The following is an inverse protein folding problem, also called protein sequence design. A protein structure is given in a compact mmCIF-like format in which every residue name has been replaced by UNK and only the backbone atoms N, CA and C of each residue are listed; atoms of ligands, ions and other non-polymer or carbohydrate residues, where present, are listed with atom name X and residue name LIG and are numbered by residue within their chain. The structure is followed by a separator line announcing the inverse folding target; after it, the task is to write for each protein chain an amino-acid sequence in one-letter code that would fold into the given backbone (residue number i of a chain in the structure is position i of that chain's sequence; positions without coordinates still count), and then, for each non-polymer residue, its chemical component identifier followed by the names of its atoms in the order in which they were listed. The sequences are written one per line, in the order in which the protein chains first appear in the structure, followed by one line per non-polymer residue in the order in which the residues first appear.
data_IF_649870003186
#
_entry.id   IF_649870003186
#
_cell.length_a   1.000
_cell.length_b   1.000
_cell.length_c   1.000
_cell.angle_alpha   90.00
_cell.angle_beta   90.00
_cell.angle_gamma   90.00
#
_symmetry.space_group_name_H-M   'P 1'
#
loop_
_entity.id
_entity.type
_entity.pdbx_description
1 polymer ?
#
# COMPACT_ATOMS: atom_id res chain seq x y z
N UNK A 1 -2.07 71.10 26.14
CA UNK A 1 -2.01 70.38 27.09
C UNK A 1 -3.56 69.47 27.48
N UNK A 2 -3.27 68.34 28.04
CA UNK A 2 -4.27 67.39 28.28
C UNK A 2 -5.11 67.81 29.51
N UNK A 3 -6.25 67.72 29.79
CA UNK A 3 -7.18 67.77 30.90
C UNK A 3 -6.54 67.39 31.88
N UNK A 4 -5.95 65.95 31.64
CA UNK A 4 -5.40 64.98 32.61
C UNK A 4 -4.11 65.48 33.42
N UNK A 5 -3.32 66.37 32.00
CA UNK A 5 -2.11 66.67 33.11
C UNK A 5 -1.89 67.49 33.89
N UNK A 6 -3.28 68.26 33.55
CA UNK A 6 -2.94 69.51 34.30
C UNK A 6 -3.95 68.90 36.26
N UNK A 7 -4.67 67.97 35.63
CA UNK A 7 -5.35 67.49 37.07
C UNK A 7 -4.66 66.34 37.76
N UNK A 8 -2.98 66.05 37.04
CA UNK A 8 -2.84 65.43 38.13
C UNK A 8 -0.98 66.36 38.36
N UNK A 9 -1.18 67.02 37.82
CA UNK A 9 -0.19 68.24 38.14
C UNK A 9 -0.53 69.08 39.18
N UNK A 10 -1.93 69.37 39.75
CA UNK A 10 -2.86 70.36 40.52
C UNK A 10 -3.07 69.41 41.64
N UNK A 11 -2.92 67.94 41.63
CA UNK A 11 -3.00 67.40 42.53
C UNK A 11 -2.20 66.30 42.91
N UNK A 12 -0.41 66.70 42.58
CA UNK A 12 0.75 66.49 42.59
C UNK A 12 1.17 65.90 44.32
N UNK A 13 0.90 66.87 45.29
CA UNK A 13 0.82 66.36 46.73
C UNK A 13 0.33 65.94 46.84
N UNK A 14 -1.39 65.33 46.61
CA UNK A 14 -1.79 63.62 46.90
C UNK A 14 -0.99 62.87 46.16
N UNK A 15 -0.60 62.79 45.20
CA UNK A 15 0.48 61.50 44.57
C UNK A 15 1.59 60.95 45.06
N UNK A 16 2.63 62.36 45.68
CA UNK A 16 4.14 62.71 45.60
C UNK A 16 3.55 61.99 47.38
N UNK A 17 2.52 61.61 48.02
CA UNK A 17 2.92 61.49 49.55
C UNK A 17 2.94 60.32 50.34
N UNK A 18 3.54 59.32 49.47
CA UNK A 18 3.03 57.87 49.84
C UNK A 18 4.18 57.19 49.41
N UNK A 19 5.83 57.40 49.68
CA UNK A 19 6.50 56.59 49.64
C UNK A 19 6.25 55.09 50.13
N UNK A 20 6.69 53.84 49.48
CA UNK A 20 5.86 52.69 50.24
C UNK A 20 7.06 52.72 50.92
N UNK A 21 6.44 51.49 52.53
CA UNK A 21 6.78 51.49 53.94
C UNK A 21 8.10 50.78 53.36
N UNK A 22 8.98 50.78 54.42
CA UNK A 22 10.28 50.19 54.34
C UNK A 22 9.97 48.57 54.34
N UNK A 23 10.48 47.73 53.67
CA UNK A 23 10.10 46.47 53.68
C UNK A 23 9.34 46.14 52.35
N UNK A 24 8.99 46.91 51.50
CA UNK A 24 8.01 46.28 50.53
C UNK A 24 8.55 45.98 49.63
N UNK A 25 9.84 46.43 49.02
CA UNK A 25 10.63 45.78 47.82
C UNK A 25 10.56 44.06 48.77
N UNK A 26 11.41 43.82 49.51
CA UNK A 26 11.50 42.70 50.02
C UNK A 26 10.44 41.44 50.03
N UNK A 27 9.59 42.43 50.50
CA UNK A 27 7.75 41.43 50.35
C UNK A 27 7.81 41.31 48.94
N UNK A 28 7.93 41.95 48.08
CA UNK A 28 7.04 41.81 46.81
C UNK A 28 8.38 40.76 46.12
N UNK A 29 9.66 40.89 46.16
CA UNK A 29 10.07 39.94 45.84
C UNK A 29 10.27 38.64 46.47
N UNK A 30 9.91 38.86 47.43
CA UNK A 30 9.78 37.29 48.04
C UNK A 30 8.13 36.96 47.44
N UNK A 31 7.27 37.56 47.19
CA UNK A 31 6.25 37.13 46.56
C UNK A 31 6.24 36.86 45.08
N UNK A 32 7.61 37.15 44.54
CA UNK A 32 7.69 36.75 43.40
C UNK A 32 8.46 35.32 42.88
N UNK A 33 9.78 35.32 44.20
CA UNK A 33 9.58 34.07 44.17
C UNK A 33 8.98 32.46 44.90
N UNK A 34 7.70 33.36 45.57
CA UNK A 34 6.98 32.27 45.74
C UNK A 34 5.89 31.45 44.36
N UNK A 35 6.28 32.30 43.59
CA UNK A 35 5.61 31.81 42.36
C UNK A 35 6.33 30.67 41.55
N UNK A 36 5.71 30.06 41.65
CA UNK A 36 6.62 28.46 40.93
C UNK A 36 6.87 29.23 39.09
N UNK A 37 8.12 29.36 39.30
CA UNK A 37 8.67 30.47 37.87
C UNK A 37 8.24 28.71 36.85
N UNK A 38 7.56 29.20 35.50
CA UNK A 38 7.41 28.54 34.91
C UNK A 38 8.76 27.37 34.43
N UNK A 39 8.29 26.79 35.01
CA UNK A 39 9.25 25.31 35.20
C UNK A 39 8.94 24.48 34.16
N UNK A 40 9.57 24.88 32.66
CA UNK A 40 8.20 24.04 31.43
C UNK A 40 8.03 22.72 32.01
N UNK A 41 7.18 22.31 32.49
CA UNK A 41 6.53 21.10 32.22
C UNK A 41 5.91 20.38 31.05
N UNK A 42 6.49 21.29 29.86
CA UNK A 42 6.82 20.65 28.34
C UNK A 42 8.05 19.87 28.22
N UNK A 43 9.34 20.32 29.43
CA UNK A 43 11.00 19.79 28.95
C UNK A 43 10.54 18.78 29.63
N UNK A 44 9.98 18.07 30.33
CA UNK A 44 9.75 16.59 30.83
C UNK A 44 9.02 15.48 30.46
N UNK A 45 7.88 16.10 29.67
CA UNK A 45 7.30 15.32 28.37
C UNK A 45 7.67 15.51 27.06
N UNK A 46 8.64 16.36 27.02
CA UNK A 46 9.63 15.96 25.62
C UNK A 46 9.76 14.26 25.14
N UNK A 47 10.20 14.07 25.86
CA UNK A 47 10.89 12.23 25.10
C UNK A 47 9.78 11.54 25.22
N UNK A 48 8.85 11.42 26.14
CA UNK A 48 7.60 10.84 26.19
C UNK A 48 6.50 10.85 24.96
N UNK A 49 6.49 12.23 24.97
CA UNK A 49 5.88 12.39 23.18
C UNK A 49 6.37 11.92 21.98
N UNK A 50 8.08 11.59 22.14
CA UNK A 50 8.72 11.24 20.64
C UNK A 50 8.12 9.87 20.93
N UNK A 51 8.63 9.15 21.67
CA UNK A 51 8.49 8.09 21.97
C UNK A 51 6.72 7.33 22.01
N UNK A 52 5.96 8.42 22.49
CA UNK A 52 4.63 7.53 21.90
C UNK A 52 4.22 8.28 20.28
N UNK A 53 5.14 9.33 19.33
CA UNK A 53 5.09 9.37 17.95
C UNK A 53 5.30 8.49 17.12
N UNK A 54 6.78 7.60 17.53
CA UNK A 54 7.41 6.46 17.02
C UNK A 54 6.43 5.47 17.35
N UNK A 55 5.71 4.92 18.42
CA UNK A 55 4.59 4.17 18.36
C UNK A 55 3.41 4.19 17.47
N UNK A 56 2.77 5.94 17.68
CA UNK A 56 2.04 6.05 16.83
C UNK A 56 1.85 5.83 15.61
N UNK A 57 3.29 5.69 14.66
CA UNK A 57 3.50 5.47 13.44
C UNK A 57 3.79 4.23 13.02
N UNK A 58 4.57 3.50 13.80
CA UNK A 58 4.72 1.97 13.51
C UNK A 58 3.23 1.02 13.80
N UNK A 59 2.51 1.86 14.68
CA UNK A 59 1.25 1.08 14.87
C UNK A 59 0.27 1.33 13.90
N UNK A 60 0.46 2.91 13.11
CA UNK A 60 -0.18 3.08 11.50
C UNK A 60 -0.01 2.26 10.59
N UNK A 61 1.49 2.21 10.71
CA UNK A 61 2.08 1.41 9.35
C UNK A 61 1.51 -0.44 9.28
N UNK A 62 1.65 -0.97 10.89
CA UNK A 62 0.87 -2.04 10.96
C UNK A 62 -0.09 -2.31 10.92
N UNK A 63 -1.24 -1.37 11.11
CA UNK A 63 -2.74 -1.52 11.17
C UNK A 63 -2.54 -1.60 9.41
N UNK A 64 -1.71 -0.49 9.10
CA UNK A 64 -2.46 -0.07 7.05
C UNK A 64 -1.72 -1.21 6.40
N UNK A 65 -0.76 -2.45 6.76
CA UNK A 65 0.12 -3.85 6.19
C UNK A 65 -1.10 -5.22 6.80
N UNK A 66 -1.79 -4.46 8.31
CA UNK A 66 -2.58 -5.85 8.29
C UNK A 66 -3.64 -5.82 7.41
N UNK A 67 -4.07 -4.50 7.63
CA UNK A 67 -5.21 -3.89 6.19
C UNK A 67 -4.80 -4.46 4.77
N UNK A 68 -3.81 -3.97 4.61
CA UNK A 68 -3.47 -4.34 2.81
C UNK A 68 -3.15 -6.17 2.69
N UNK A 69 -2.81 -6.54 3.71
CA UNK A 69 -2.10 -8.04 3.72
C UNK A 69 -3.52 -9.09 4.39
N UNK A 70 -4.58 -8.72 5.48
CA UNK A 70 -5.78 -8.76 5.70
C UNK A 70 -7.06 -8.46 4.79
N UNK A 71 -6.69 -7.09 4.39
CA UNK A 71 -8.58 -7.03 3.33
C UNK A 71 -7.40 -6.43 2.44
N UNK A 72 -7.15 -7.64 1.69
CA UNK A 72 -7.07 -7.95 0.07
C UNK A 72 -8.51 -7.34 0.28
N UNK A 73 -8.44 -5.89 -0.93
CA UNK A 73 -10.29 -5.51 -1.30
C UNK A 73 -11.05 -7.01 -1.91
N UNK A 74 -11.74 -7.55 -0.65
CA UNK A 74 -12.34 -8.59 -0.87
C UNK A 74 -13.80 -7.43 -0.74
N UNK A 75 -13.47 -6.85 -2.51
CA UNK A 75 -14.54 -5.79 -3.21
C UNK A 75 -15.93 -6.11 -2.99
N UNK A 76 -16.35 -5.69 -1.64
CA UNK A 76 -17.75 -6.35 -1.83
C UNK A 76 -18.50 -5.35 -2.53
N UNK A 77 -18.01 -4.49 -2.98
CA UNK A 77 -18.68 -3.51 -4.32
C UNK A 77 -18.38 -3.70 -5.48
N UNK A 78 -16.97 -4.98 -5.83
CA UNK A 78 -16.82 -6.22 -6.77
C UNK A 78 -18.12 -6.78 -6.57
N UNK A 79 -19.42 -6.37 -6.82
CA UNK A 79 -19.71 -7.28 -7.79
C UNK A 79 -18.53 -7.90 -9.16
N UNK A 80 -18.17 -8.86 -8.68
CA UNK A 80 -17.55 -9.78 -9.46
C UNK A 80 -18.38 -10.05 -10.85
N UNK A 81 -18.72 -9.10 -11.81
CA UNK A 81 -18.71 -9.41 -12.69
C UNK A 81 -17.71 -10.27 -13.20
N UNK A 82 -18.71 -11.80 -12.49
CA UNK A 82 -18.19 -13.22 -13.37
C UNK A 82 -19.32 -13.28 -14.46
N UNK A 83 -17.57 -12.88 -15.34
CA UNK A 83 -17.91 -13.41 -16.56
C UNK A 83 -18.22 -14.03 -17.14
N UNK A 84 -19.82 -14.09 -17.00
CA UNK A 84 -20.68 -15.23 -17.50
C UNK A 84 -20.45 -15.57 -18.83
N UNK A 85 -19.40 -16.31 -19.03
CA UNK A 85 -18.93 -16.38 -20.23
C UNK A 85 -20.35 -17.86 -20.26
N UNK A 86 -20.58 -17.73 -22.11
CA UNK A 86 -20.99 -19.44 -22.52
C UNK A 86 -20.38 -20.60 -21.86
N UNK A 87 -21.07 -21.58 -21.22
CA UNK A 87 -20.63 -22.71 -20.94
C UNK A 87 -19.51 -23.41 -21.92
N UNK A 88 -20.03 -23.56 -23.17
CA UNK A 88 -19.03 -23.99 -24.73
C UNK A 88 -17.72 -23.54 -24.01
N UNK A 89 -17.81 -22.21 -24.46
CA UNK A 89 -16.58 -21.67 -23.82
C UNK A 89 -15.71 -21.79 -22.59
N UNK A 90 -16.27 -21.81 -21.63
CA UNK A 90 -16.30 -21.76 -20.05
C UNK A 90 -15.43 -23.10 -19.77
N UNK A 91 -16.06 -24.43 -20.66
CA UNK A 91 -15.44 -25.37 -20.58
C UNK A 91 -14.05 -25.64 -21.16
N UNK A 92 -14.28 -25.16 -22.48
CA UNK A 92 -12.83 -24.94 -23.37
C UNK A 92 -11.99 -24.52 -22.90
N UNK A 93 -11.94 -23.21 -22.50
CA UNK A 93 -11.01 -22.70 -21.25
C UNK A 93 -10.37 -23.58 -19.91
N UNK A 94 -11.52 -24.06 -19.14
CA UNK A 94 -10.69 -24.89 -18.50
C UNK A 94 -10.13 -26.06 -18.94
N UNK A 95 -10.17 -26.62 -19.87
CA UNK A 95 -9.39 -27.38 -20.64
C UNK A 95 -7.63 -27.58 -20.72
N UNK A 96 -8.18 -26.11 -21.51
CA UNK A 96 -6.69 -25.70 -21.64
C UNK A 96 -5.94 -25.32 -20.45
N UNK A 97 -6.48 -24.66 -19.51
CA UNK A 97 -6.16 -24.38 -18.16
C UNK A 97 -5.03 -25.91 -17.34
N UNK A 98 -5.99 -26.51 -17.70
CA UNK A 98 -6.13 -28.26 -16.67
C UNK A 98 -5.05 -28.36 -18.05
N UNK A 99 -4.34 -28.46 -18.76
CA UNK A 99 -3.40 -29.24 -19.95
C UNK A 99 -2.39 -28.30 -19.49
N UNK A 100 -2.51 -26.73 -19.61
CA UNK A 100 -1.10 -25.83 -19.40
C UNK A 100 -0.43 -25.86 -17.78
N UNK A 101 -1.44 -26.49 -16.90
CA UNK A 101 -0.80 -26.79 -15.57
C UNK A 101 -0.40 -27.86 -15.56
N UNK A 102 -0.77 -28.93 -16.41
CA UNK A 102 -0.34 -30.61 -16.46
C UNK A 102 1.17 -30.23 -17.31
N UNK A 103 1.63 -29.52 -18.36
CA UNK A 103 2.70 -29.61 -19.02
C UNK A 103 3.83 -28.52 -18.27
N UNK A 104 3.19 -27.25 -17.64
CA UNK A 104 3.73 -26.61 -16.36
C UNK A 104 4.90 -27.79 -15.48
N UNK A 105 3.82 -28.93 -14.71
CA UNK A 105 4.18 -29.90 -14.01
C UNK A 105 5.16 -30.68 -14.64
N UNK A 106 5.02 -31.10 -16.14
CA UNK A 106 5.60 -31.98 -17.04
C UNK A 106 7.33 -31.21 -17.06
N UNK A 107 8.08 -29.96 -17.25
CA UNK A 107 9.32 -29.22 -16.93
C UNK A 107 10.07 -30.16 -16.23
N UNK A 108 9.52 -30.56 -15.21
CA UNK A 108 10.51 -31.30 -14.09
C UNK A 108 10.83 -32.39 -14.96
N UNK A 109 10.64 -32.99 -15.55
CA UNK A 109 11.10 -34.75 -16.32
C UNK A 109 12.01 -33.77 -17.36
N UNK A 110 11.80 -32.80 -18.27
CA UNK A 110 12.62 -32.95 -18.72
C UNK A 110 13.89 -31.77 -18.92
N UNK A 111 13.90 -31.24 -17.54
CA UNK A 111 14.97 -30.31 -17.34
C UNK A 111 15.78 -31.40 -16.62
N UNK A 112 17.17 -31.13 -16.87
CA UNK A 112 18.62 -31.56 -16.43
C UNK A 112 18.37 -31.36 -14.64
N UNK A 113 18.14 -30.28 -14.46
CA UNK A 113 18.46 -30.39 -12.84
C UNK A 113 17.07 -29.27 -12.11
N UNK A 114 17.10 -29.44 -10.36
CA UNK A 114 16.30 -28.21 -10.01
C UNK A 114 16.15 -26.67 -10.54
N UNK A 115 17.20 -26.60 -10.83
CA UNK A 115 17.07 -25.12 -11.09
C UNK A 115 16.99 -25.04 -12.31
N UNK A 116 17.36 -25.37 -13.66
CA UNK A 116 16.86 -25.76 -14.53
C UNK A 116 15.78 -25.23 -15.13
N UNK A 117 15.07 -26.21 -14.06
CA UNK A 117 13.42 -26.75 -13.90
C UNK A 117 12.76 -25.19 -13.66
N UNK A 118 13.72 -24.78 -12.55
CA UNK A 118 13.31 -23.24 -11.89
C UNK A 118 12.78 -22.66 -12.69
N UNK A 119 14.34 -22.04 -13.43
CA UNK A 119 14.58 -20.65 -14.71
C UNK A 119 13.50 -20.96 -15.59
N UNK A 120 13.27 -22.20 -16.66
CA UNK A 120 12.29 -22.46 -16.92
C UNK A 120 10.61 -22.32 -16.56
N UNK A 121 10.26 -22.78 -15.27
CA UNK A 121 8.86 -22.43 -14.63
C UNK A 121 9.10 -20.35 -14.54
N UNK A 122 9.72 -20.05 -14.30
CA UNK A 122 9.80 -18.61 -14.29
C UNK A 122 9.78 -17.61 -15.58
N UNK A 123 10.50 -18.86 -16.49
CA UNK A 123 10.14 -18.15 -17.83
C UNK A 123 8.74 -18.19 -18.55
N UNK A 124 8.58 -19.43 -18.50
CA UNK A 124 6.89 -19.69 -18.73
C UNK A 124 5.78 -18.61 -17.73
N UNK A 125 6.12 -18.88 -16.46
CA UNK A 125 5.28 -17.87 -15.85
C UNK A 125 5.00 -16.50 -16.77
N UNK A 126 6.58 -15.91 -16.55
CA UNK A 126 6.64 -14.45 -17.74
C UNK A 126 5.46 -14.33 -19.02
N UNK A 127 6.40 -15.32 -19.68
CA UNK A 127 5.13 -15.57 -20.94
C UNK A 127 3.94 -15.66 -20.95
N UNK A 128 3.56 -16.49 -19.83
CA UNK A 128 2.00 -16.71 -19.62
C UNK A 128 1.40 -15.41 -19.12
N UNK A 129 2.08 -14.52 -18.38
CA UNK A 129 1.53 -13.55 -17.71
C UNK A 129 0.71 -12.58 -18.84
N UNK A 130 1.76 -12.45 -19.91
CA UNK A 130 1.42 -11.58 -20.83
C UNK A 130 0.42 -12.28 -21.91
N UNK A 131 -0.24 -12.91 -21.94
CA UNK A 131 -1.10 -13.82 -22.75
C UNK A 131 -2.32 -13.85 -21.48
N UNK A 132 -2.05 -14.25 -20.18
CA UNK A 132 -3.36 -13.58 -19.58
C UNK A 132 -4.00 -12.43 -19.48
N UNK A 133 -3.23 -11.30 -19.44
CA UNK A 133 -3.33 -9.75 -19.89
C UNK A 133 -4.11 -10.03 -21.20
N UNK A 134 -3.95 -10.50 -21.90
CA UNK A 134 -4.40 -10.38 -23.57
C UNK A 134 -5.58 -11.03 -23.52
N UNK A 135 -5.84 -11.80 -23.18
CA UNK A 135 -7.22 -13.04 -22.76
C UNK A 135 -8.07 -12.22 -21.59
N UNK A 136 -7.93 -11.41 -20.81
CA UNK A 136 -8.82 -10.58 -20.14
C UNK A 136 -9.53 -9.29 -21.16
N UNK A 137 -8.95 -9.06 -21.76
CA UNK A 137 -8.52 -7.95 -22.41
C UNK A 137 -10.03 -8.51 -23.56
N UNK A 138 -9.26 -9.47 -24.26
CA UNK A 138 -10.43 -10.14 -25.02
C UNK A 138 -12.54 -10.52 -24.32
N UNK A 139 -11.98 -10.95 -23.43
CA UNK A 139 -12.82 -11.33 -22.24
C UNK A 139 -13.63 -9.94 -22.28
N UNK A 140 -13.46 -9.34 -21.92
CA UNK A 140 -14.08 -7.79 -21.66
C UNK A 140 -14.70 -7.28 -22.76
N UNK A 141 -14.15 -7.77 -23.95
CA UNK A 141 -14.72 -7.36 -25.51
C UNK A 141 -15.74 -8.46 -25.80
N UNK A 142 -15.51 -9.68 -25.46
CA UNK A 142 -16.24 -9.91 -25.75
C UNK A 142 -17.66 -10.28 -25.10
N UNK A 143 -17.55 -9.85 -23.53
CA UNK A 143 -19.00 -9.84 -23.63
C UNK A 143 -19.75 -8.31 -23.27
N UNK A 144 -19.23 -7.52 -24.07
CA UNK A 144 -19.86 -6.45 -24.54
C UNK A 144 -20.33 -7.14 -26.02
N UNK A 145 -19.96 -8.20 -26.55
CA UNK A 145 -20.43 -8.51 -28.00
C UNK A 145 -20.29 -9.57 -28.03
N UNK A 146 -21.60 -10.52 -27.22
CA UNK A 146 -21.61 -12.19 -27.38
C UNK A 146 -21.54 -12.81 -28.47
N UNK A 147 -22.25 -12.42 -29.54
CA UNK A 147 -22.50 -13.06 -30.78
C UNK A 147 -21.30 -12.77 -31.55
N UNK A 148 -20.27 -11.85 -31.13
CA UNK A 148 -19.14 -11.99 -32.10
C UNK A 148 -17.94 -13.08 -32.23
N UNK A 149 -18.29 -14.12 -33.63
CA UNK A 149 -17.42 -15.38 -33.70
C UNK A 149 -16.20 -15.07 -33.62
N UNK A 150 -15.65 -13.31 -34.13
CA UNK A 150 -14.32 -13.51 -34.49
C UNK A 150 -13.41 -13.21 -32.98
N UNK A 151 -14.12 -12.95 -31.65
CA UNK A 151 -14.14 -12.69 -30.19
C UNK A 151 -13.90 -14.46 -29.80
N UNK A 152 -14.97 -14.66 -30.22
CA UNK A 152 -14.72 -16.61 -29.72
C UNK A 152 -14.06 -17.08 -29.85
N UNK A 153 -13.72 -17.03 -31.68
CA UNK A 153 -12.01 -17.31 -31.89
C UNK A 153 -10.84 -17.32 -31.17
N UNK A 154 -10.73 -15.84 -30.96
CA UNK A 154 -10.20 -15.22 -30.34
C UNK A 154 -9.62 -15.61 -28.98
N UNK A 155 -10.82 -15.64 -28.03
CA UNK A 155 -10.42 -16.42 -26.44
C UNK A 155 -10.11 -17.85 -26.58
N UNK A 156 -10.88 -18.76 -27.57
CA UNK A 156 -9.77 -20.00 -27.87
C UNK A 156 -8.93 -20.04 -28.90
N UNK A 157 -8.09 -19.29 -29.28
CA UNK A 157 -6.94 -19.34 -29.95
C UNK A 157 -5.65 -19.11 -28.69
N UNK A 158 -6.22 -17.70 -27.94
CA UNK A 158 -5.65 -17.30 -26.95
C UNK A 158 -5.18 -18.10 -26.16
N UNK A 159 -6.01 -19.01 -25.62
CA UNK A 159 -5.93 -20.21 -24.32
C UNK A 159 -5.24 -21.30 -25.10
N UNK A 160 -5.69 -22.10 -25.98
CA UNK A 160 -4.56 -22.39 -26.96
C UNK A 160 -3.18 -22.31 -26.73
N UNK A 161 -3.03 -20.99 -27.18
CA UNK A 161 -1.40 -20.36 -27.76
C UNK A 161 -0.70 -20.53 -26.11
N UNK A 162 -1.51 -20.18 -24.91
CA UNK A 162 -1.09 -20.81 -23.69
C UNK A 162 -0.06 -21.97 -23.26
N UNK A 163 -0.79 -22.95 -23.63
CA UNK A 163 -0.66 -24.19 -23.94
C UNK A 163 0.87 -24.65 -25.06
N UNK A 164 0.31 -23.86 -26.16
CA UNK A 164 1.66 -23.99 -26.96
C UNK A 164 3.18 -23.50 -26.58
N UNK A 165 2.68 -22.61 -25.66
CA UNK A 165 4.69 -21.55 -24.93
C UNK A 165 4.93 -22.82 -24.09
N UNK A 166 4.00 -23.85 -23.33
CA UNK A 166 4.75 -24.71 -22.50
C UNK A 166 5.01 -25.25 -22.85
N UNK A 167 4.51 -25.79 -24.13
CA UNK A 167 5.15 -26.91 -25.30
C UNK A 167 6.47 -26.47 -25.83
N UNK A 168 6.44 -25.32 -25.78
CA UNK A 168 7.84 -24.68 -27.03
C UNK A 168 9.06 -24.89 -25.53
N UNK A 169 8.52 -24.49 -24.42
CA UNK A 169 9.51 -24.48 -23.21
C UNK A 169 10.20 -26.09 -23.18
N UNK A 170 8.88 -27.18 -23.01
CA UNK A 170 9.55 -28.15 -23.07
C UNK A 170 10.23 -29.40 -24.13
N UNK A 171 9.93 -28.64 -25.41
CA UNK A 171 10.68 -28.97 -26.30
C UNK A 171 12.06 -28.65 -26.67
N UNK A 172 12.48 -27.23 -26.04
CA UNK A 172 13.63 -26.76 -25.97
C UNK A 172 14.62 -27.44 -24.96
N UNK A 173 14.18 -27.53 -23.75
CA UNK A 173 14.63 -28.73 -23.11
C UNK A 173 14.68 -29.78 -23.33
N UNK A 174 13.86 -30.47 -24.23
CA UNK A 174 14.31 -31.83 -24.31
C UNK A 174 15.73 -31.85 -25.50
N UNK A 175 15.52 -30.49 -26.65
CA UNK A 175 16.70 -30.52 -27.42
C UNK A 175 17.91 -30.39 -26.48
N UNK A 176 17.56 -29.78 -25.88
CA UNK A 176 19.28 -29.16 -25.28
C UNK A 176 19.60 -30.27 -24.44
N UNK A 177 18.74 -30.83 -23.79
CA UNK A 177 19.45 -32.14 -23.13
C UNK A 177 19.63 -33.55 -24.02
N UNK A 178 19.11 -33.33 -24.85
CA UNK A 178 19.45 -34.72 -26.24
C UNK A 178 20.91 -34.26 -26.80
N UNK A 179 21.25 -33.17 -26.69
CA UNK A 179 22.74 -32.41 -27.43
C UNK A 179 23.70 -32.84 -26.35
N UNK A 180 23.60 -33.25 -24.90
CA UNK A 180 24.65 -33.25 -23.88
C UNK A 180 24.88 -35.16 -23.97
N UNK A 181 24.84 -35.75 -24.52
CA UNK A 181 25.12 -36.97 -24.76
C UNK A 181 24.96 -37.41 -26.74
#
# INVERSE_FOLDING_TARGET
MSILEDKIKRNRGFFDNKEPSPGHKERFLGKLDQLPGSKNKLRYLYPVLKASAVLLILMSIAYLAVRILINKPHDQNAVAHTIILPEDIQNTLAYYDTKTAEKLNEIDRYALNPDEARMAKQEAGEQLENIDISLAAIQKDFIKNPDNKALKAALINTQRKKTEVVDHIISQLDIANSQLY
#
